data_IF_807560862727
#
_entry.id   IF_807560862727
#
_cell.length_a   1.000
_cell.length_b   1.000
_cell.length_c   1.000
_cell.angle_alpha   90.00
_cell.angle_beta   90.00
_cell.angle_gamma   90.00
#
_symmetry.space_group_name_H-M   'P 1'
#
loop_
_entity.id
_entity.type
_entity.pdbx_description
1 polymer ?
#
# COMPACT_ATOMS: atom_id res chain seq x y z
N UNK A 1 -0.65 30.86 -0.58
CA UNK A 1 -0.69 29.59 0.39
C UNK A 1 0.67 29.50 1.14
N UNK A 2 0.90 29.51 2.59
CA UNK A 2 1.64 28.80 3.40
C UNK A 2 0.59 28.35 3.89
N UNK A 3 0.00 27.13 3.79
CA UNK A 3 -0.30 25.86 4.42
C UNK A 3 0.16 25.22 4.79
N UNK A 4 0.23 24.72 5.68
CA UNK A 4 0.72 23.19 6.35
C UNK A 4 1.53 22.25 5.41
N UNK A 5 2.27 22.10 5.41
CA UNK A 5 2.98 21.05 4.16
C UNK A 5 2.42 19.55 4.60
N UNK A 6 1.37 19.15 2.79
CA UNK A 6 0.57 18.04 3.18
C UNK A 6 1.39 16.81 3.52
N UNK A 7 1.93 16.33 4.50
CA UNK A 7 2.55 15.17 4.61
C UNK A 7 2.07 14.05 4.26
N UNK A 8 2.61 13.43 3.05
CA UNK A 8 2.01 12.46 2.16
C UNK A 8 2.26 10.67 3.05
N UNK A 9 2.03 10.13 2.63
CA UNK A 9 1.73 8.49 3.84
C UNK A 9 3.77 8.29 3.50
N UNK A 10 4.48 8.63 2.35
CA UNK A 10 5.45 7.88 2.32
C UNK A 10 6.32 9.12 2.35
N UNK A 11 6.46 9.98 3.17
CA UNK A 11 7.03 11.14 4.08
C UNK A 11 7.70 10.82 5.11
N UNK A 12 8.17 9.76 5.19
CA UNK A 12 8.91 9.20 6.76
C UNK A 12 9.88 9.53 7.33
N UNK A 13 10.68 10.52 6.55
CA UNK A 13 11.84 11.03 7.04
C UNK A 13 11.76 11.12 8.16
N UNK A 14 12.66 10.93 9.13
CA UNK A 14 14.19 10.49 8.89
C UNK A 14 14.79 8.94 9.11
N UNK A 15 13.35 8.49 8.41
CA UNK A 15 13.32 6.89 8.46
C UNK A 15 13.86 6.54 6.97
N UNK A 16 14.60 5.41 6.89
CA UNK A 16 15.12 4.86 5.59
C UNK A 16 14.64 3.83 5.48
N UNK A 17 13.83 4.12 3.74
CA UNK A 17 12.78 2.75 3.13
C UNK A 17 13.83 2.24 2.34
N UNK A 18 14.42 0.33 2.58
CA UNK A 18 15.15 -0.41 1.76
C UNK A 18 13.75 -1.12 1.14
N UNK A 19 13.87 -0.90 -0.03
CA UNK A 19 13.24 -2.20 -0.60
C UNK A 19 13.80 -2.81 -1.79
N UNK A 20 14.78 -2.99 -1.58
CA UNK A 20 15.74 -4.47 -2.55
C UNK A 20 15.73 -5.55 -2.72
N UNK A 21 14.79 -6.56 -3.06
CA UNK A 21 14.11 -7.70 -3.01
C UNK A 21 15.61 -8.55 -3.04
N UNK A 22 15.09 -9.48 -1.45
CA UNK A 22 15.70 -10.05 -1.01
C UNK A 22 15.04 -11.94 -1.08
N UNK A 23 15.00 -12.52 -1.88
CA UNK A 23 13.97 -13.74 -1.67
C UNK A 23 14.45 -14.71 -0.56
N UNK A 24 15.78 -14.72 -0.32
CA UNK A 24 16.08 -16.21 0.38
C UNK A 24 16.58 -15.66 1.76
N UNK A 25 16.06 -14.17 2.65
CA UNK A 25 16.31 -13.41 3.79
C UNK A 25 15.61 -14.13 4.39
N UNK A 26 15.86 -14.64 5.76
CA UNK A 26 15.19 -15.57 6.77
C UNK A 26 14.64 -14.54 7.73
N UNK A 27 13.25 -14.73 8.63
CA UNK A 27 12.99 -13.65 9.77
C UNK A 27 14.03 -14.39 10.16
N UNK A 28 14.26 -13.24 11.50
CA UNK A 28 14.58 -13.22 13.03
C UNK A 28 13.35 -12.98 14.26
N UNK A 29 13.52 -13.58 14.91
CA UNK A 29 12.40 -12.90 16.31
C UNK A 29 11.80 -12.04 16.43
N UNK A 30 12.71 -10.80 16.28
CA UNK A 30 12.74 -9.66 15.96
C UNK A 30 11.94 -8.85 14.39
N UNK A 31 12.17 -9.64 13.87
CA UNK A 31 11.14 -9.02 12.52
C UNK A 31 9.70 -9.27 12.67
N UNK A 32 9.35 -7.54 12.08
CA UNK A 32 7.97 -7.97 12.08
C UNK A 32 7.41 -8.48 10.93
N UNK A 33 6.34 -9.50 11.20
CA UNK A 33 5.52 -10.07 10.30
C UNK A 33 4.17 -9.59 10.78
N UNK A 34 3.98 -8.80 8.95
CA UNK A 34 2.59 -8.28 8.64
C UNK A 34 1.58 -9.67 8.35
N UNK A 35 0.66 -9.75 9.09
CA UNK A 35 -0.78 -10.47 8.57
C UNK A 35 -2.30 -10.13 7.84
N UNK A 36 -2.17 -10.41 6.70
CA UNK A 36 -3.41 -9.72 6.43
C UNK A 36 -4.60 -10.52 5.91
N UNK A 37 -5.99 -10.27 6.35
CA UNK A 37 -7.09 -10.76 6.12
C UNK A 37 -7.99 -9.57 4.33
N UNK A 38 -9.55 -9.95 3.89
CA UNK A 38 -9.31 -9.12 3.18
C UNK A 38 -9.89 -7.16 4.19
N UNK A 39 -9.29 -6.31 4.09
CA UNK A 39 -9.15 -4.87 4.30
C UNK A 39 -9.10 -4.92 5.73
N UNK A 40 -8.41 -6.65 6.32
CA UNK A 40 -8.04 -5.97 7.91
C UNK A 40 -6.05 -6.37 7.95
N UNK A 41 -5.93 -6.03 9.27
CA UNK A 41 -4.23 -6.18 9.40
C UNK A 41 -4.72 -6.99 11.05
N UNK A 42 -3.32 -8.15 11.63
CA UNK A 42 -3.19 -7.81 12.71
C UNK A 42 -2.48 -6.75 13.78
N UNK A 43 -2.36 -6.08 14.34
CA UNK A 43 -1.64 -4.98 15.05
C UNK A 43 -1.99 -5.16 16.82
N UNK A 44 -1.43 -4.33 17.26
CA UNK A 44 -1.89 -4.03 18.56
C UNK A 44 -1.58 -2.72 18.72
N UNK A 45 -3.27 -2.68 19.08
CA UNK A 45 -3.50 -1.06 19.63
C UNK A 45 -2.98 -0.18 20.76
N UNK A 46 -2.17 0.52 20.94
CA UNK A 46 -1.75 1.68 21.82
C UNK A 46 -2.43 2.89 21.60
N UNK A 47 -3.64 3.12 22.26
CA UNK A 47 -4.56 3.92 22.29
C UNK A 47 -4.09 4.86 24.06
N UNK A 48 -4.04 5.85 24.10
CA UNK A 48 -3.45 6.77 25.03
C UNK A 48 -4.23 7.90 25.09
N UNK A 49 -4.77 9.02 26.11
CA UNK A 49 -5.91 10.07 26.12
C UNK A 49 -5.34 11.19 24.67
N UNK A 50 -4.26 10.67 24.02
CA UNK A 50 -3.46 12.09 23.11
C UNK A 50 -3.13 11.30 21.70
N UNK A 51 -3.08 10.26 21.83
CA UNK A 51 -2.64 9.60 20.34
C UNK A 51 -2.62 8.18 20.31
N UNK A 52 -3.16 7.99 18.87
CA UNK A 52 -3.92 6.45 18.29
C UNK A 52 -2.16 5.71 17.86
N UNK A 53 -2.12 5.19 18.09
CA UNK A 53 -1.03 4.53 18.27
C UNK A 53 -0.89 2.73 18.03
N UNK A 54 -0.39 2.17 16.76
CA UNK A 54 -0.53 0.90 16.26
C UNK A 54 1.36 0.20 16.51
N UNK A 55 1.03 -0.63 16.48
CA UNK A 55 2.23 -1.50 16.59
C UNK A 55 2.33 -2.92 15.79
N UNK A 56 2.84 -3.49 14.77
CA UNK A 56 2.65 -4.93 14.23
C UNK A 56 3.34 -5.68 14.90
N UNK A 57 2.85 -6.71 15.19
CA UNK A 57 3.55 -8.14 16.01
C UNK A 57 4.83 -8.61 15.26
N UNK A 58 5.58 -8.64 15.78
CA UNK A 58 6.78 -9.71 15.68
C UNK A 58 7.10 -10.89 16.00
N UNK A 59 7.92 -11.52 15.04
CA UNK A 59 7.88 -12.85 14.94
C UNK A 59 7.95 -14.03 16.68
N UNK A 60 8.39 -13.36 17.14
CA UNK A 60 8.49 -13.98 18.76
C UNK A 60 7.17 -13.77 19.25
N UNK A 61 6.30 -12.72 19.08
CA UNK A 61 4.95 -12.86 19.89
C UNK A 61 4.16 -13.63 19.16
N UNK A 62 4.17 -14.55 18.28
CA UNK A 62 3.13 -15.03 17.47
C UNK A 62 3.96 -16.91 16.97
N UNK A 63 5.14 -17.27 17.48
CA UNK A 63 5.89 -18.20 17.05
C UNK A 63 4.92 -19.40 18.04
N UNK A 64 5.16 -18.87 19.68
CA UNK A 64 4.30 -19.50 20.95
C UNK A 64 3.27 -20.57 20.28
N UNK A 65 2.38 -19.62 19.04
CA UNK A 65 1.56 -20.55 19.08
C UNK A 65 1.15 -21.16 17.50
N UNK A 66 2.43 -21.14 16.95
CA UNK A 66 2.79 -20.99 15.53
C UNK A 66 3.96 -21.55 15.08
N UNK A 67 4.52 -22.98 15.34
CA UNK A 67 6.19 -23.47 15.27
C UNK A 67 6.31 -23.11 14.11
N UNK A 68 5.61 -23.52 12.90
CA UNK A 68 6.28 -22.78 11.57
C UNK A 68 6.09 -21.60 10.97
N UNK A 69 6.03 -20.84 11.78
CA UNK A 69 5.59 -19.63 11.10
C UNK A 69 6.85 -18.47 10.55
N UNK A 70 7.64 -18.81 10.82
CA UNK A 70 9.49 -19.36 9.91
C UNK A 70 9.61 -19.15 8.61
N UNK A 71 8.12 -20.97 8.73
CA UNK A 71 8.57 -20.94 7.00
C UNK A 71 7.43 -20.29 6.15
N UNK A 72 6.56 -19.60 6.82
CA UNK A 72 5.11 -19.24 6.15
C UNK A 72 5.53 -17.49 5.85
N UNK A 73 6.55 -17.38 5.14
CA UNK A 73 6.55 -15.64 5.38
C UNK A 73 7.62 -15.49 3.84
N UNK A 74 7.21 -14.24 3.49
CA UNK A 74 7.71 -13.16 2.46
C UNK A 74 8.53 -12.40 3.16
N UNK A 75 10.23 -11.77 2.92
CA UNK A 75 10.07 -10.83 3.06
C UNK A 75 9.60 -9.60 1.70
N UNK A 76 9.35 -8.53 2.48
CA UNK A 76 9.01 -7.56 1.48
C UNK A 76 9.65 -6.52 1.72
N UNK A 77 10.81 -5.65 2.86
CA UNK A 77 11.48 -4.76 2.84
C UNK A 77 11.85 -3.93 4.18
N UNK A 78 12.89 -3.70 4.33
CA UNK A 78 13.38 -2.75 5.42
C UNK A 78 12.80 -1.29 5.49
N UNK A 79 12.94 -0.79 7.18
CA UNK A 79 12.85 0.32 7.76
C UNK A 79 13.62 0.44 8.42
N UNK A 80 15.02 1.37 8.21
CA UNK A 80 15.83 1.26 9.02
C UNK A 80 16.81 0.18 9.69
N UNK A 81 17.01 -0.99 8.69
CA UNK A 81 17.77 -2.66 9.18
C UNK A 81 16.48 -3.16 9.26
N UNK A 82 15.13 -2.63 9.82
CA UNK A 82 14.44 -3.24 10.76
C UNK A 82 13.28 -4.17 9.45
N UNK A 83 13.14 -5.42 9.46
CA UNK A 83 12.99 -5.99 8.09
C UNK A 83 11.61 -6.71 8.54
N UNK A 84 10.85 -6.41 7.29
CA UNK A 84 9.07 -6.45 7.00
C UNK A 84 8.75 -8.13 6.72
N UNK A 85 7.97 -8.93 7.03
CA UNK A 85 7.42 -10.06 6.59
C UNK A 85 6.14 -9.96 6.10
N UNK A 86 5.26 -10.46 5.34
CA UNK A 86 4.24 -11.04 4.93
C UNK A 86 4.28 -12.54 5.42
N UNK A 87 3.18 -12.81 6.37
CA UNK A 87 2.55 -14.23 6.32
C UNK A 87 2.39 -14.52 5.44
N UNK A 88 1.61 -15.92 5.14
CA UNK A 88 1.08 -16.19 3.91
C UNK A 88 0.86 -17.66 4.37
N UNK A 89 -0.28 -18.04 3.66
CA UNK A 89 -1.13 -19.74 4.11
C UNK A 89 -1.00 -20.24 5.34
N UNK A 90 -1.49 -19.44 6.07
CA UNK A 90 -1.25 -20.01 7.75
C UNK A 90 -2.64 -18.82 8.08
N UNK A 91 -2.94 -19.43 9.32
CA UNK A 91 -4.01 -19.03 9.94
C UNK A 91 -3.75 -18.49 11.32
N UNK A 92 -3.34 -17.14 11.73
CA UNK A 92 -3.04 -16.75 12.92
C UNK A 92 -4.02 -16.17 14.08
N UNK A 93 -3.84 -17.37 14.40
CA UNK A 93 -4.92 -17.28 16.41
C UNK A 93 -4.25 -15.62 16.88
N UNK A 94 -5.23 -14.54 16.76
CA UNK A 94 -4.86 -12.91 17.55
C UNK A 94 -4.34 -13.49 18.99
N UNK A 95 -3.23 -13.19 19.16
CA UNK A 95 -2.81 -12.90 20.95
C UNK A 95 -3.41 -11.91 21.37
N UNK A 96 -3.95 -12.51 23.15
CA UNK A 96 -4.44 -11.45 23.55
C UNK A 96 -4.51 -9.92 23.95
N UNK A 97 -2.78 -10.12 23.10
CA UNK A 97 -2.91 -8.20 23.15
C UNK A 97 -2.70 -7.81 21.52
N UNK A 98 -3.51 -8.78 20.49
CA UNK A 98 -3.60 -7.69 18.96
C UNK A 98 -5.10 -8.50 19.12
N UNK A 99 -5.22 -7.43 17.48
CA UNK A 99 -6.67 -7.21 17.14
C UNK A 99 -6.62 -7.16 15.18
N UNK A 100 -7.52 -7.94 15.00
CA UNK A 100 -7.62 -7.95 13.66
C UNK A 100 -8.42 -6.25 13.26
N UNK A 101 -7.56 -5.29 12.90
CA UNK A 101 -8.05 -3.94 12.86
C UNK A 101 -8.60 -3.62 11.14
N UNK A 102 -9.54 -2.65 10.95
CA UNK A 102 -9.57 -2.29 9.80
C UNK A 102 -8.23 -1.95 8.92
N UNK A 103 -7.75 -1.97 7.85
CA UNK A 103 -6.60 -1.57 6.95
C UNK A 103 -6.53 0.28 6.99
N UNK A 104 -7.61 0.72 7.54
CA UNK A 104 -8.20 2.21 7.46
C UNK A 104 -7.39 3.52 8.57
N UNK A 105 -6.87 2.19 9.51
CA UNK A 105 -6.12 2.87 10.56
C UNK A 105 -4.68 3.37 9.88
N UNK A 106 -3.95 2.94 8.55
CA UNK A 106 -3.03 3.13 8.34
C UNK A 106 -3.04 4.93 7.54
N UNK A 107 -4.13 5.61 7.56
CA UNK A 107 -4.60 6.92 7.75
C UNK A 107 -4.28 7.90 8.32
N UNK A 108 -4.87 7.29 9.86
CA UNK A 108 -4.68 7.87 11.16
C UNK A 108 -4.43 7.97 12.25
N UNK A 109 -3.41 6.68 12.24
CA UNK A 109 -2.30 6.41 13.29
C UNK A 109 -1.25 6.58 13.34
N UNK A 110 -0.19 6.51 14.21
CA UNK A 110 1.10 6.67 14.56
C UNK A 110 1.54 5.15 15.06
N UNK A 111 3.39 5.19 14.87
CA UNK A 111 3.59 6.16 14.02
C UNK A 111 3.60 6.12 12.56
N UNK A 112 4.18 6.99 11.60
CA UNK A 112 3.90 7.21 10.66
C UNK A 112 4.67 6.03 9.28
N UNK A 113 5.71 5.45 9.59
CA UNK A 113 6.69 4.85 9.26
C UNK A 113 6.08 3.10 9.22
N UNK A 114 5.50 2.64 10.36
CA UNK A 114 4.37 1.95 10.47
C UNK A 114 2.92 1.77 9.72
N UNK A 115 2.82 2.87 9.24
CA UNK A 115 1.44 3.21 8.79
C UNK A 115 1.63 3.26 6.98
N UNK A 116 3.17 3.74 6.50
CA UNK A 116 3.60 3.15 5.55
C UNK A 116 4.14 1.88 5.19
N UNK A 117 4.36 1.37 5.96
CA UNK A 117 5.03 0.19 6.12
C UNK A 117 3.83 -1.04 5.76
N UNK A 118 2.64 -0.70 6.89
CA UNK A 118 1.09 -1.39 6.38
C UNK A 118 0.88 -1.34 5.14
N UNK A 119 0.68 0.06 4.66
CA UNK A 119 -0.33 0.24 3.16
C UNK A 119 0.57 -0.35 1.86
N UNK A 120 1.88 -0.42 2.04
CA UNK A 120 2.84 -1.01 1.40
C UNK A 120 2.90 -2.36 0.78
N UNK A 121 2.75 -3.27 2.36
CA UNK A 121 2.66 -4.44 2.61
C UNK A 121 1.14 -5.33 2.61
N UNK A 122 0.42 -4.08 2.83
CA UNK A 122 -0.86 -4.84 2.19
C UNK A 122 -1.35 -4.53 0.76
N UNK A 123 -0.58 -3.76 -0.06
CA UNK A 123 -0.60 -3.46 -1.57
C UNK A 123 0.17 -4.50 -2.02
N UNK A 124 1.39 -5.40 -1.56
CA UNK A 124 1.98 -6.29 -1.75
C UNK A 124 1.54 -7.68 -1.17
N UNK A 125 0.51 -8.12 -0.46
CA UNK A 125 0.01 -8.97 -0.23
C UNK A 125 -0.86 -9.01 -0.78
N UNK A 126 -2.10 -8.00 -1.49
CA UNK A 126 -3.10 -8.24 -2.12
C UNK A 126 -2.55 -8.58 -3.58
N UNK A 127 -1.45 -8.06 -4.14
CA UNK A 127 -0.66 -8.33 -5.32
C UNK A 127 -0.45 -9.81 -5.28
N UNK A 128 0.30 -10.63 -4.42
CA UNK A 128 0.68 -12.07 -4.21
C UNK A 128 -0.09 -12.89 -4.23
N UNK A 129 -1.40 -12.51 -3.57
CA UNK A 129 -2.78 -13.29 -3.49
C UNK A 129 -3.65 -13.10 -5.16
N UNK A 130 -3.69 -12.22 -5.64
CA UNK A 130 -3.90 -12.07 -6.96
C UNK A 130 -3.19 -13.16 -7.65
N UNK A 131 -1.74 -13.10 -7.55
CA UNK A 131 -1.17 -13.70 -8.92
C UNK A 131 -0.67 -14.85 -8.59
N UNK A 132 -1.61 -16.14 -8.23
CA UNK A 132 -1.64 -17.46 -8.10
C UNK A 132 -1.60 -18.45 -9.24
N UNK A 133 -2.32 -17.44 -10.44
CA UNK A 133 -2.29 -18.03 -12.05
C UNK A 133 -1.83 -17.12 -12.65
N UNK A 134 -1.00 -17.93 -13.58
CA UNK A 134 -1.17 -17.17 -15.35
C UNK A 134 -2.38 -16.79 -15.86
N UNK A 135 -2.59 -15.35 -16.02
CA UNK A 135 -3.65 -15.21 -16.79
C UNK A 135 -3.54 -15.30 -18.53
N UNK A 136 -2.71 -15.91 -18.81
CA UNK A 136 -2.20 -16.35 -20.27
C UNK A 136 -2.78 -17.92 -20.40
N UNK A 137 -2.02 -18.51 -19.52
CA UNK A 137 -2.13 -20.00 -19.71
C UNK A 137 -3.06 -20.94 -18.60
N UNK A 138 -3.22 -20.24 -17.30
CA UNK A 138 -4.21 -20.88 -15.96
C UNK A 138 -3.03 -21.56 -15.42
N UNK A 139 -1.40 -22.04 -15.91
CA UNK A 139 -0.60 -22.60 -14.78
C UNK A 139 -0.34 -22.00 -13.66
N UNK A 140 -0.24 -22.61 -12.33
CA UNK A 140 0.35 -21.96 -11.40
C UNK A 140 1.93 -21.01 -11.55
N UNK A 141 1.56 -19.50 -11.22
CA UNK A 141 3.08 -19.19 -10.88
C UNK A 141 3.57 -18.99 -9.67
N UNK A 142 5.17 -18.81 -9.86
CA UNK A 142 6.08 -18.91 -8.96
C UNK A 142 6.45 -17.80 -8.50
N UNK A 143 7.14 -17.39 -7.53
CA UNK A 143 8.14 -16.30 -6.83
C UNK A 143 9.47 -16.33 -8.16
N UNK A 144 9.98 -15.29 -8.36
CA UNK A 144 10.87 -15.52 -8.74
C UNK A 144 12.16 -15.05 -8.17
N UNK A 145 13.53 -15.54 -8.49
CA UNK A 145 14.70 -15.97 -7.56
C UNK A 145 15.30 -14.70 -7.36
N UNK A 146 15.57 -13.51 -8.77
CA UNK A 146 16.43 -12.90 -8.86
C UNK A 146 15.48 -11.31 -8.49
N UNK A 147 14.22 -11.23 -9.10
CA UNK A 147 13.30 -9.86 -9.04
C UNK A 147 12.28 -10.11 -8.31
N UNK A 148 11.53 -9.05 -7.79
CA UNK A 148 10.07 -9.27 -7.20
C UNK A 148 8.95 -9.24 -8.46
N UNK A 149 8.57 -10.42 -8.52
CA UNK A 149 7.59 -10.86 -10.02
C UNK A 149 7.47 -12.40 -9.39
N UNK A 150 6.00 -12.76 -10.20
CA UNK A 150 5.68 -14.22 -10.36
C UNK A 150 5.65 -14.27 -11.65
N UNK A 151 6.27 -15.91 -12.06
CA UNK A 151 6.73 -16.11 -13.31
C UNK A 151 5.74 -17.67 -13.53
N UNK A 152 5.26 -17.41 -14.69
CA UNK A 152 5.07 -18.92 -15.53
C UNK A 152 5.84 -19.74 -15.98
N UNK A 153 6.13 -21.19 -15.32
CA UNK A 153 7.53 -22.18 -16.27
C UNK A 153 6.62 -22.52 -17.46
N UNK A 154 5.18 -22.36 -17.62
CA UNK A 154 4.73 -23.44 -18.44
C UNK A 154 5.00 -22.18 -19.86
N UNK A 155 4.73 -21.05 -20.12
CA UNK A 155 4.23 -20.11 -20.68
C UNK A 155 5.52 -18.42 -20.81
N UNK A 156 5.98 -18.62 -19.67
CA UNK A 156 7.05 -17.63 -19.56
C UNK A 156 6.57 -16.24 -19.18
N UNK A 157 5.43 -16.09 -18.64
CA UNK A 157 4.60 -14.52 -18.76
C UNK A 157 4.97 -14.31 -17.41
N UNK A 158 5.68 -13.12 -17.53
CA UNK A 158 5.89 -12.10 -16.09
C UNK A 158 4.71 -11.17 -15.80
N UNK A 159 5.25 -11.44 -14.20
CA UNK A 159 3.83 -10.63 -13.66
C UNK A 159 4.45 -10.01 -12.37
N UNK A 160 4.89 -8.26 -12.66
CA UNK A 160 5.70 -7.58 -11.48
C UNK A 160 4.72 -7.08 -11.04
N UNK A 161 4.75 -6.25 -9.92
CA UNK A 161 3.70 -5.77 -9.03
C UNK A 161 2.98 -4.54 -9.32
N UNK A 162 1.33 -4.54 -9.07
CA UNK A 162 0.91 -3.77 -10.31
C UNK A 162 1.09 -2.22 -9.51
N UNK A 163 1.62 -1.10 -10.28
CA UNK A 163 1.07 0.30 -10.24
C UNK A 163 -0.10 0.96 -10.97
N UNK A 164 -0.75 1.47 -10.39
CA UNK A 164 -1.75 2.29 -11.37
C UNK A 164 -1.74 3.52 -11.35
N UNK A 165 -0.76 4.34 -12.49
CA UNK A 165 -0.51 5.60 -12.26
C UNK A 165 -2.22 6.59 -11.89
N UNK A 166 -1.95 7.40 -11.56
CA UNK A 166 -3.06 8.42 -11.34
C UNK A 166 -2.41 9.72 -11.11
N UNK A 167 -3.72 10.77 -11.69
CA UNK A 167 -3.79 12.29 -11.13
C UNK A 167 -4.23 12.69 -10.00
N UNK A 168 -3.99 13.44 -9.02
CA UNK A 168 -5.25 14.59 -8.40
C UNK A 168 -5.18 15.94 -8.77
N UNK A 169 -6.21 16.35 -9.75
CA UNK A 169 -6.17 17.65 -9.79
C UNK A 169 -7.08 18.51 -9.02
N UNK A 170 -6.19 19.94 -9.23
CA UNK A 170 -6.79 20.82 -8.38
C UNK A 170 -7.00 21.93 -10.02
N UNK A 171 -8.53 22.06 -9.79
CA UNK A 171 -8.61 23.03 -11.23
C UNK A 171 -8.95 24.05 -10.38
N UNK A 172 -8.19 25.17 -11.12
CA UNK A 172 -8.54 26.65 -10.72
C UNK A 172 -8.47 27.69 -11.48
N UNK A 173 -9.29 28.73 -10.94
CA UNK A 173 -9.76 29.92 -11.93
C UNK A 173 -9.48 31.08 -11.38
N UNK A 174 -8.57 31.87 -10.86
CA UNK A 174 -7.76 32.58 -10.01
C UNK A 174 -8.17 32.62 -8.75
N UNK A 175 -8.49 33.07 -7.42
CA UNK A 175 -8.90 32.56 -6.07
C UNK A 175 -9.99 31.69 -6.13
N UNK A 176 -10.37 30.77 -7.08
CA UNK A 176 -11.16 29.49 -6.91
C UNK A 176 -10.69 28.03 -7.05
N UNK A 177 -11.24 27.56 -6.44
CA UNK A 177 -10.74 25.56 -6.59
C UNK A 177 -12.07 25.40 -6.90
N UNK A 178 -11.54 24.32 -7.90
CA UNK A 178 -12.73 23.17 -8.36
C UNK A 178 -12.82 22.09 -7.70
N UNK A 179 -14.41 21.56 -6.57
CA UNK A 179 -14.32 20.46 -5.57
C UNK A 179 -15.81 19.88 -6.58
N UNK A 180 -15.03 18.55 -6.19
CA UNK A 180 -16.53 17.71 -6.50
C UNK A 180 -17.00 17.16 -5.37
N UNK A 181 -18.34 16.92 -5.28
CA UNK A 181 -19.00 15.80 -4.12
C UNK A 181 -19.55 14.72 -4.50
N UNK A 182 -19.56 13.84 -4.28
CA UNK A 182 -20.05 12.70 -4.84
C UNK A 182 -21.31 12.66 -3.82
N UNK A 183 -22.50 12.22 -4.98
CA UNK A 183 -23.75 12.27 -4.20
C UNK A 183 -24.65 10.29 -4.27
N UNK A 184 -25.11 10.40 -3.34
CA UNK A 184 -25.64 9.13 -2.91
C UNK A 184 -24.45 8.29 -1.86
N UNK A 185 -23.11 8.61 -1.90
CA UNK A 185 -22.19 7.87 -1.18
C UNK A 185 -22.25 8.58 0.18
N UNK A 186 -21.42 6.93 0.71
CA UNK A 186 -21.41 6.86 2.22
C UNK A 186 -20.23 8.46 2.24
N UNK A 187 -19.67 8.40 2.10
CA UNK A 187 -18.36 10.02 1.58
C UNK A 187 -18.93 11.09 1.47
N UNK A 188 -19.09 11.92 2.54
CA UNK A 188 -19.53 13.49 2.30
C UNK A 188 -19.18 14.43 2.35
N UNK A 189 -17.07 14.27 1.93
CA UNK A 189 -16.24 15.30 1.97
C UNK A 189 -16.43 15.58 0.49
N UNK A 190 -15.92 17.37 0.30
CA UNK A 190 -15.46 17.19 -0.93
C UNK A 190 -13.66 16.98 -1.63
N UNK A 191 -13.74 16.31 -2.70
CA UNK A 191 -12.96 15.89 -3.27
C UNK A 191 -11.99 16.74 -4.59
N UNK A 192 -11.10 16.94 -5.16
CA UNK A 192 -10.48 17.30 -6.23
C UNK A 192 -10.44 16.02 -7.11
N UNK A 193 -10.74 16.50 -8.62
CA UNK A 193 -11.07 15.57 -9.50
C UNK A 193 -9.85 14.36 -9.33
N UNK A 194 -9.84 13.23 -9.80
CA UNK A 194 -8.69 12.34 -10.53
C UNK A 194 -9.27 11.19 -11.08
N UNK A 195 -8.21 10.55 -11.68
CA UNK A 195 -8.77 9.47 -12.36
C UNK A 195 -7.26 8.94 -12.96
N UNK A 196 -7.09 7.99 -14.13
CA UNK A 196 -6.14 7.09 -13.54
C UNK A 196 -5.69 6.96 -15.81
N UNK A 197 -4.09 7.34 -15.70
CA UNK A 197 -3.24 7.48 -17.13
C UNK A 197 -3.36 6.13 -17.66
N UNK A 198 -3.79 6.48 -18.77
CA UNK A 198 -4.42 5.31 -20.09
C UNK A 198 -2.86 5.37 -20.55
N UNK A 199 -2.94 4.12 -21.22
CA UNK A 199 -1.43 3.17 -21.99
C UNK A 199 -1.36 4.57 -23.05
N UNK A 200 -0.34 5.41 -23.12
CA UNK A 200 0.71 5.67 -23.84
C UNK A 200 0.19 7.55 -23.72
N UNK A 201 -0.49 7.92 -23.01
CA UNK A 201 -0.81 9.01 -22.43
C UNK A 201 0.59 10.10 -21.63
N UNK A 202 0.53 11.10 -21.40
CA UNK A 202 1.53 12.00 -20.62
C UNK A 202 0.34 12.44 -19.34
N UNK A 203 1.21 12.42 -18.39
CA UNK A 203 0.49 12.58 -17.21
C UNK A 203 -0.88 14.17 -17.24
N UNK A 204 -0.17 14.78 -18.01
CA UNK A 204 -0.77 16.46 -18.51
C UNK A 204 -2.02 15.77 -19.77
N UNK A 205 -1.88 14.93 -20.14
CA UNK A 205 -2.69 14.72 -21.53
C UNK A 205 -4.02 14.05 -20.33
N UNK A 206 -3.74 12.75 -19.45
CA UNK A 206 -4.53 12.57 -18.31
C UNK A 206 -5.18 13.89 -17.45
N UNK A 207 -4.90 14.62 -17.57
CA UNK A 207 -5.29 15.89 -16.86
C UNK A 207 -6.24 16.78 -17.51
N UNK A 208 -5.87 16.68 -18.52
CA UNK A 208 -6.82 17.34 -19.97
C UNK A 208 -7.65 16.16 -19.83
N UNK A 209 -7.69 15.32 -20.13
CA UNK A 209 -8.96 14.54 -20.32
C UNK A 209 -9.89 14.11 -19.28
N UNK A 210 -9.48 13.77 -18.00
CA UNK A 210 -9.84 13.24 -16.81
C UNK A 210 -11.34 14.96 -16.68
N UNK A 211 -10.54 16.32 -16.93
CA UNK A 211 -11.07 17.30 -16.48
C UNK A 211 -12.21 17.46 -17.72
N UNK A 212 -11.85 17.22 -18.72
CA UNK A 212 -12.91 17.24 -19.59
C UNK A 212 -14.15 16.29 -19.51
N UNK A 213 -13.66 15.13 -19.02
CA UNK A 213 -14.53 14.11 -19.16
C UNK A 213 -15.44 14.33 -17.98
N UNK A 214 -14.83 14.51 -16.56
CA UNK A 214 -15.60 14.64 -15.25
C UNK A 214 -16.07 16.07 -15.27
N UNK A 215 -15.76 16.84 -15.98
CA UNK A 215 -16.75 18.52 -15.97
C UNK A 215 -16.19 18.91 -17.06
N UNK A 216 -16.71 18.93 -18.01
CA UNK A 216 -16.71 19.56 -19.16
C UNK A 216 -15.41 20.84 -19.68
N UNK A 217 -14.65 20.89 -18.90
CA UNK A 217 -14.11 22.20 -19.09
C UNK A 217 -12.77 21.96 -19.84
N UNK A 218 -11.89 22.54 -20.49
CA UNK A 218 -10.81 22.54 -20.82
C UNK A 218 -9.95 23.51 -19.83
N UNK A 219 -8.66 23.07 -19.52
CA UNK A 219 -7.27 23.52 -18.97
C UNK A 219 -6.33 24.10 -19.28
N UNK A 220 -5.51 24.70 -18.71
CA UNK A 220 -4.30 25.64 -19.42
C UNK A 220 -3.48 25.22 -18.14
N UNK A 221 -2.29 25.55 -18.42
CA UNK A 221 -1.17 25.93 -17.75
C UNK A 221 -1.03 24.69 -16.30
N UNK A 222 -0.84 23.41 -17.04
CA UNK A 222 -1.08 22.39 -15.97
C UNK A 222 0.70 22.44 -15.33
N UNK A 223 0.70 22.18 -14.32
CA UNK A 223 1.90 22.26 -13.66
C UNK A 223 2.04 20.90 -12.53
N UNK A 224 2.77 20.00 -12.34
CA UNK A 224 3.49 19.34 -11.63
C UNK A 224 3.29 20.17 -9.92
N UNK A 225 2.84 19.67 -9.24
CA UNK A 225 2.46 20.17 -7.63
C UNK A 225 3.42 19.23 -6.80
N UNK A 226 3.28 17.82 -6.74
CA UNK A 226 3.83 16.91 -6.02
C UNK A 226 3.52 15.36 -6.02
N UNK A 227 4.60 14.36 -5.69
CA UNK A 227 4.06 12.93 -5.86
C UNK A 227 4.52 12.22 -4.44
#
# INVERSE_FOLDING_TARGET
WKGRETIMIQDIAPHHYDNAYQPDAKPSPDGYALYFEPHRTLVHLKNTSDSREFDFPRFRDLEKENDDIYEHCIYLFAIDGQDFYLLEHITIPAPSHFSMESTQIFRNFSPRFLSFAGITGYQLSNWYQSRRYCGRCGAPLRKHEKERMMYCDRCHQMEYPKISPAVIIAVTDGNRLLLSKYNGRTYKKYALLAGFTEIGETLEQTVSREVMEEVGLKVTNIRYYKS
#
